data_IF_545543328232
#
_entry.id   IF_545543328232
#
_cell.length_a   1.000
_cell.length_b   1.000
_cell.length_c   1.000
_cell.angle_alpha   90.00
_cell.angle_beta   90.00
_cell.angle_gamma   90.00
#
_symmetry.space_group_name_H-M   'P 1'
#
loop_
_entity.id
_entity.type
_entity.pdbx_description
1 polymer ?
#
# COMPACT_ATOMS: atom_id res chain seq x y z
N UNK A 1 37.90 -17.51 -7.34
CA UNK A 1 37.16 -15.97 -7.84
C UNK A 1 35.99 -16.68 -6.26
N UNK A 2 36.01 -15.65 -5.24
CA UNK A 2 35.14 -15.77 -4.20
C UNK A 2 33.50 -15.23 -5.00
N UNK A 3 32.33 -16.32 -4.57
CA UNK A 3 31.27 -15.93 -5.45
C UNK A 3 31.03 -14.69 -3.71
N UNK A 4 31.21 -13.78 -3.08
CA UNK A 4 30.51 -12.90 -2.12
C UNK A 4 29.25 -12.48 -2.98
N UNK A 5 28.42 -13.10 -2.95
CA UNK A 5 26.95 -12.93 -2.31
C UNK A 5 26.83 -12.07 -1.70
N UNK A 6 26.55 -10.42 -1.70
CA UNK A 6 26.27 -9.80 -0.93
C UNK A 6 25.49 -9.65 -0.71
N UNK A 7 25.21 -9.95 0.76
CA UNK A 7 23.76 -10.35 1.21
C UNK A 7 23.95 -8.60 2.01
N UNK A 8 22.41 -7.86 1.11
CA UNK A 8 21.92 -6.65 1.65
C UNK A 8 21.29 -7.26 2.43
N UNK A 9 21.57 -6.45 3.75
CA UNK A 9 21.06 -6.16 5.01
C UNK A 9 19.86 -5.44 5.08
N UNK A 10 18.68 -5.48 5.41
CA UNK A 10 18.10 -4.26 5.56
C UNK A 10 18.74 -3.51 6.74
N UNK A 11 19.63 -4.08 7.74
CA UNK A 11 20.14 -2.54 8.67
C UNK A 11 21.16 -1.74 7.93
N UNK A 12 20.05 -0.16 8.94
CA UNK A 12 20.62 0.71 8.35
C UNK A 12 19.93 1.94 9.25
N UNK A 13 19.98 3.47 8.26
CA UNK A 13 18.97 4.26 9.13
C UNK A 13 18.70 4.80 7.41
N UNK A 14 17.14 4.78 8.05
CA UNK A 14 16.44 5.23 6.83
C UNK A 14 15.67 6.62 6.95
N UNK A 15 15.51 7.63 6.34
CA UNK A 15 14.73 8.76 6.62
C UNK A 15 13.99 9.31 5.86
N UNK A 16 12.38 10.31 6.22
CA UNK A 16 11.33 10.54 5.51
C UNK A 16 11.26 11.86 5.79
N UNK A 17 11.00 12.76 4.65
CA UNK A 17 10.45 14.49 5.34
C UNK A 17 8.94 14.33 4.86
N UNK A 18 8.11 14.70 5.59
CA UNK A 18 6.89 14.55 5.31
C UNK A 18 6.03 15.29 5.88
N UNK A 19 4.82 16.19 5.42
CA UNK A 19 4.05 17.44 6.08
C UNK A 19 5.43 18.05 7.20
N UNK A 20 6.13 18.85 6.89
CA UNK A 20 6.94 19.47 7.79
C UNK A 20 7.67 18.58 9.08
N UNK A 21 7.69 17.46 8.93
CA UNK A 21 7.58 16.67 10.46
C UNK A 21 8.58 15.64 9.29
N UNK A 22 10.02 15.30 10.17
CA UNK A 22 10.90 14.50 10.26
C UNK A 22 11.12 13.01 10.61
N UNK A 23 11.03 11.82 9.78
CA UNK A 23 11.41 10.86 10.55
C UNK A 23 12.23 10.44 10.22
N UNK A 24 12.86 9.42 11.25
CA UNK A 24 14.08 8.23 11.28
C UNK A 24 13.85 7.23 11.56
N UNK A 25 14.21 5.97 10.85
CA UNK A 25 14.56 5.03 11.62
C UNK A 25 15.53 4.20 11.48
N UNK A 26 15.99 3.66 13.03
CA UNK A 26 17.43 3.10 12.88
C UNK A 26 17.40 1.14 12.87
N UNK A 27 17.51 0.42 12.09
CA UNK A 27 17.34 -0.77 11.81
C UNK A 27 18.66 -1.74 12.45
N UNK A 28 19.41 -2.25 13.61
CA UNK A 28 19.68 -2.63 13.89
C UNK A 28 20.05 -4.33 13.69
N UNK A 29 21.01 -5.25 13.75
CA UNK A 29 21.40 -6.48 13.28
C UNK A 29 20.78 -7.65 13.94
N UNK A 30 20.71 -6.94 15.53
CA UNK A 30 20.07 -7.61 17.13
C UNK A 30 18.57 -7.63 16.57
N UNK A 31 18.08 -6.96 15.89
CA UNK A 31 16.35 -7.12 15.25
C UNK A 31 15.71 -5.74 16.61
N UNK A 32 16.71 -5.22 16.61
CA UNK A 32 16.81 -3.47 17.47
C UNK A 32 15.79 -2.57 16.29
N UNK A 33 15.12 -1.70 16.60
CA UNK A 33 14.88 -0.58 15.89
C UNK A 33 14.86 0.98 17.24
N UNK A 34 15.16 2.16 16.76
CA UNK A 34 15.35 3.56 16.79
C UNK A 34 14.54 4.03 15.68
N UNK A 35 13.14 4.72 15.99
CA UNK A 35 12.76 5.41 15.45
C UNK A 35 12.35 6.82 16.24
N UNK A 36 12.34 7.83 15.25
CA UNK A 36 12.59 9.26 15.55
C UNK A 36 11.66 10.28 15.00
N UNK A 37 10.64 11.34 15.56
CA UNK A 37 10.21 12.09 14.87
C UNK A 37 10.62 13.79 15.39
N UNK A 38 10.40 14.29 14.52
CA UNK A 38 10.93 15.97 14.68
C UNK A 38 10.30 16.84 13.87
N UNK A 39 8.91 17.64 14.46
CA UNK A 39 8.66 19.14 13.39
C UNK A 39 7.24 19.39 13.64
N UNK A 40 6.01 19.53 12.71
CA UNK A 40 4.57 20.05 12.92
C UNK A 40 4.00 18.74 13.64
N UNK A 41 3.77 17.37 13.36
CA UNK A 41 3.51 16.57 14.12
C UNK A 41 4.28 16.33 15.72
N UNK A 42 5.26 17.45 16.12
CA UNK A 42 5.74 17.36 17.24
C UNK A 42 7.10 16.53 17.61
N UNK A 43 7.78 16.09 18.97
CA UNK A 43 8.94 15.92 18.74
C UNK A 43 8.82 14.36 19.49
N UNK A 44 9.64 13.29 19.05
CA UNK A 44 9.57 12.35 20.24
C UNK A 44 10.33 10.62 19.44
N UNK A 45 10.81 10.01 20.45
CA UNK A 45 10.97 8.62 19.53
C UNK A 45 10.75 7.62 20.10
N UNK A 46 10.35 6.43 20.08
CA UNK A 46 10.40 5.12 19.94
C UNK A 46 11.66 4.28 20.15
N UNK A 47 11.30 3.17 20.85
CA UNK A 47 12.42 2.00 20.44
C UNK A 47 11.35 0.87 20.87
N UNK A 48 12.68 -0.38 20.23
CA UNK A 48 11.55 -1.71 20.30
C UNK A 48 12.48 -2.88 19.39
N UNK A 49 11.69 -4.17 19.17
CA UNK A 49 11.89 -5.04 17.87
C UNK A 49 11.12 -4.97 16.78
N UNK A 50 11.72 -5.35 15.81
CA UNK A 50 11.04 -5.52 14.65
C UNK A 50 11.15 -7.48 14.41
N UNK A 51 10.12 -7.53 13.59
CA UNK A 51 10.17 -8.08 12.78
C UNK A 51 9.81 -8.67 11.33
N UNK A 52 10.24 -9.60 10.42
CA UNK A 52 10.38 -9.44 8.85
C UNK A 52 9.68 -10.79 8.78
N UNK A 53 8.56 -10.01 7.87
CA UNK A 53 8.04 -11.89 7.28
C UNK A 53 7.69 -11.18 5.78
N UNK A 54 8.21 -12.32 4.72
CA UNK A 54 8.31 -12.21 3.33
C UNK A 54 8.67 -10.38 3.20
N UNK A 55 8.14 -9.84 2.31
CA UNK A 55 8.72 -7.91 2.57
C UNK A 55 8.37 -7.03 3.28
N UNK A 56 7.60 -7.43 4.50
CA UNK A 56 7.08 -6.52 5.38
C UNK A 56 7.39 -6.82 6.58
N UNK A 57 7.94 -5.70 6.94
CA UNK A 57 8.62 -5.36 8.59
C UNK A 57 7.03 -4.88 9.57
N UNK A 58 7.61 -4.77 10.59
CA UNK A 58 6.33 -4.65 11.53
C UNK A 58 7.66 -4.20 12.94
N UNK A 59 6.57 -3.37 13.70
CA UNK A 59 7.56 -2.46 14.70
C UNK A 59 7.09 -3.17 16.02
N UNK A 60 7.58 -3.65 17.37
CA UNK A 60 7.24 -3.67 18.27
C UNK A 60 7.71 -3.04 19.30
N UNK A 61 7.05 -2.36 19.82
CA UNK A 61 7.60 -1.47 20.95
C UNK A 61 8.03 -1.95 22.54
N UNK A 62 9.18 -1.18 23.47
CA UNK A 62 8.96 -1.44 24.19
C UNK A 62 8.27 -1.05 24.89
N UNK A 63 7.78 -1.26 26.14
CA UNK A 63 6.74 -0.57 27.48
C UNK A 63 6.86 1.03 27.58
N UNK A 64 6.25 1.95 27.09
CA UNK A 64 6.30 3.19 27.15
C UNK A 64 7.11 3.49 26.16
N UNK A 65 7.63 3.37 25.55
CA UNK A 65 8.63 3.81 23.99
C UNK A 65 7.92 5.07 23.52
N UNK A 66 6.87 5.08 22.72
CA UNK A 66 6.07 5.22 22.26
C UNK A 66 6.33 6.73 21.66
N UNK A 67 6.57 7.84 20.51
CA UNK A 67 6.79 8.67 19.42
C UNK A 67 5.04 9.24 20.32
N UNK A 68 5.14 10.28 20.92
CA UNK A 68 4.38 11.41 20.89
C UNK A 68 3.09 11.28 20.11
N UNK A 69 3.42 10.89 18.93
CA UNK A 69 1.94 11.83 17.93
C UNK A 69 2.01 10.52 16.98
N UNK A 70 2.21 9.49 17.09
CA UNK A 70 2.45 8.58 16.38
C UNK A 70 2.21 7.19 16.93
N UNK A 71 1.39 6.16 16.48
CA UNK A 71 1.25 5.06 17.06
C UNK A 71 1.88 4.01 15.89
N UNK A 72 3.03 3.49 16.95
CA UNK A 72 3.76 2.90 15.67
C UNK A 72 3.88 1.61 15.78
N UNK A 73 3.33 0.98 16.69
CA UNK A 73 2.40 -0.18 16.83
C UNK A 73 2.07 -1.04 16.35
N UNK A 74 2.83 -2.53 15.66
CA UNK A 74 1.84 -3.00 14.83
C UNK A 74 1.65 -2.57 13.53
N UNK A 75 2.21 -1.15 13.32
CA UNK A 75 2.71 -0.50 11.72
C UNK A 75 3.17 -1.87 10.94
N UNK A 76 2.79 -1.61 9.57
CA UNK A 76 3.24 -2.09 8.45
C UNK A 76 4.40 -1.26 7.85
N UNK A 77 5.20 -2.00 7.32
CA UNK A 77 6.33 -1.25 6.06
C UNK A 77 6.64 -2.20 4.80
N UNK A 78 5.97 -1.83 3.88
CA UNK A 78 7.06 -2.61 2.89
C UNK A 78 8.28 -2.37 2.59
N UNK A 79 9.24 -3.15 2.39
CA UNK A 79 10.23 -3.09 1.72
C UNK A 79 10.89 -2.90 0.56
N UNK A 80 11.06 -2.24 -0.15
CA UNK A 80 11.40 -2.06 -1.36
C UNK A 80 13.17 -2.22 -1.80
N UNK A 81 13.38 -3.04 -2.34
CA UNK A 81 14.63 -3.15 -2.95
C UNK A 81 15.88 -2.84 -2.09
N UNK A 82 15.67 -3.03 -0.63
CA UNK A 82 16.91 -2.82 0.54
C UNK A 82 17.01 -1.72 0.60
N UNK A 83 16.41 -0.56 -0.23
CA UNK A 83 16.59 1.20 -0.31
C UNK A 83 15.39 1.88 0.66
N UNK A 84 14.16 1.54 0.75
CA UNK A 84 13.25 2.10 1.16
C UNK A 84 12.09 1.71 1.94
N UNK A 85 11.97 1.74 3.17
CA UNK A 85 10.41 1.07 3.96
C UNK A 85 9.44 2.18 3.80
N UNK A 86 8.40 1.29 3.02
CA UNK A 86 7.33 2.17 2.89
C UNK A 86 6.13 2.18 3.50
N UNK A 87 5.37 2.97 4.68
CA UNK A 87 4.26 2.84 5.72
C UNK A 87 3.31 2.12 4.57
N UNK A 88 2.23 1.14 4.99
CA UNK A 88 1.17 1.12 4.64
C UNK A 88 0.00 2.06 4.34
N UNK A 89 -0.45 2.56 5.42
CA UNK A 89 -1.23 3.16 5.94
C UNK A 89 -1.08 4.47 5.02
N UNK A 90 -0.27 5.04 5.93
CA UNK A 90 -0.06 6.30 5.73
C UNK A 90 0.77 6.96 4.41
N UNK A 91 1.69 6.17 3.65
CA UNK A 91 2.22 6.44 2.44
C UNK A 91 3.82 7.04 2.77
N UNK A 92 4.25 6.85 4.08
CA UNK A 92 5.43 7.51 4.67
C UNK A 92 6.68 6.56 4.10
N UNK A 93 7.12 7.24 2.91
CA UNK A 93 8.68 6.77 2.15
C UNK A 93 10.01 7.39 3.66
N UNK A 94 10.31 6.03 4.23
CA UNK A 94 11.69 6.32 5.03
C UNK A 94 12.62 5.45 3.58
N UNK A 95 13.65 6.42 3.45
CA UNK A 95 15.12 5.90 2.67
C UNK A 95 16.05 6.00 2.88
N UNK A 96 17.38 5.09 2.38
CA UNK A 96 18.46 5.47 3.57
C UNK A 96 19.24 6.34 2.66
N UNK A 97 18.63 6.82 1.16
CA UNK A 97 19.75 7.80 0.66
C UNK A 97 18.76 8.89 -0.47
N UNK A 98 18.02 9.70 0.42
CA UNK A 98 17.15 10.63 0.34
C UNK A 98 17.66 11.81 1.36
N UNK A 99 18.46 13.08 0.62
CA UNK A 99 18.51 14.33 1.08
C UNK A 99 17.84 14.47 2.33
N UNK A 100 18.29 14.61 3.50
CA UNK A 100 17.49 14.88 4.41
C UNK A 100 16.19 16.11 4.08
N UNK A 101 16.55 16.49 3.93
CA UNK A 101 15.65 18.33 3.69
C UNK A 101 14.87 18.39 2.40
N UNK A 102 14.74 17.25 1.65
CA UNK A 102 13.69 16.99 0.79
C UNK A 102 12.38 16.30 0.70
N UNK A 103 11.20 16.75 1.17
CA UNK A 103 9.81 16.52 0.96
C UNK A 103 10.40 15.19 0.31
N UNK A 104 10.25 14.04 0.94
CA UNK A 104 9.96 12.43 0.04
C UNK A 104 8.83 12.02 0.99
N UNK A 105 7.82 11.46 0.00
CA UNK A 105 6.67 11.11 0.35
C UNK A 105 6.35 10.31 -0.83
N UNK A 106 5.53 9.35 -0.79
CA UNK A 106 4.97 8.16 -1.79
C UNK A 106 3.30 9.12 -2.00
N UNK A 107 3.12 9.90 -1.83
CA UNK A 107 2.25 10.55 -2.41
C UNK A 107 2.18 11.08 -3.72
N UNK A 108 3.45 11.03 -4.21
CA UNK A 108 3.75 11.26 -5.64
C UNK A 108 4.48 10.27 -5.81
N UNK A 109 4.56 8.40 -5.65
CA UNK A 109 4.77 7.40 -6.22
C UNK A 109 3.91 6.60 -6.79
N UNK A 110 3.89 5.79 -7.48
CA UNK A 110 2.56 4.47 -7.48
C UNK A 110 3.37 3.85 -6.93
N UNK A 111 2.71 3.31 -6.06
CA UNK A 111 3.50 1.92 -5.57
C UNK A 111 2.95 1.10 -6.16
N UNK A 112 3.05 0.32 -6.62
CA UNK A 112 2.31 -1.08 -7.42
C UNK A 112 2.26 -2.24 -6.24
N UNK A 113 1.35 -2.26 -6.26
CA UNK A 113 1.14 -3.88 -5.55
C UNK A 113 0.20 -5.14 -6.16
N UNK A 114 0.81 -6.01 -6.15
CA UNK A 114 1.70 -6.81 -5.17
C UNK A 114 3.52 -5.85 -5.99
N UNK A 115 4.51 -5.90 -5.09
CA UNK A 115 5.24 -4.93 -5.97
C UNK A 115 6.26 -5.60 -6.21
N UNK A 116 6.22 -7.18 -6.01
CA UNK A 116 6.79 -8.52 -6.95
C UNK A 116 5.48 -8.69 -7.71
N UNK A 117 5.88 -9.23 -9.41
CA UNK A 117 5.20 -10.02 -9.48
C UNK A 117 4.60 -11.41 -8.99
N UNK A 118 3.03 -11.33 -9.84
CA UNK A 118 2.39 -12.57 -8.96
C UNK A 118 3.06 -13.50 -9.97
N UNK A 119 3.58 -14.86 -9.07
CA UNK A 119 4.32 -15.70 -8.88
C UNK A 119 3.62 -16.26 -10.26
N UNK A 120 2.65 -17.08 -10.19
CA UNK A 120 1.36 -17.80 -11.81
C UNK A 120 0.27 -17.23 -11.79
N UNK A 121 -0.14 -17.55 -12.72
CA UNK A 121 -1.78 -17.26 -13.33
C UNK A 121 -2.51 -17.78 -12.43
N UNK A 122 -2.60 -18.46 -11.31
CA UNK A 122 -3.35 -18.77 -10.16
C UNK A 122 -3.88 -17.43 -9.06
N UNK A 123 -2.58 -16.57 -8.59
CA UNK A 123 -2.52 -15.56 -8.06
C UNK A 123 -3.40 -14.48 -8.78
N UNK A 124 -3.28 -14.03 -10.23
CA UNK A 124 -3.61 -13.49 -10.70
C UNK A 124 -5.04 -13.23 -11.08
N UNK A 125 -6.05 -14.76 -10.88
CA UNK A 125 -7.36 -15.03 -11.09
C UNK A 125 -7.98 -14.78 -9.94
N UNK A 126 -7.33 -15.49 -8.50
CA UNK A 126 -7.50 -14.56 -7.40
C UNK A 126 -7.53 -13.31 -7.75
N UNK A 127 -6.87 -12.52 -7.64
CA UNK A 127 -6.88 -10.81 -7.72
C UNK A 127 -7.79 -10.87 -8.58
N UNK A 128 -8.31 -10.95 -9.67
CA UNK A 128 -9.38 -10.37 -10.48
C UNK A 128 -10.56 -10.64 -9.71
N UNK A 129 -11.12 -11.93 -9.00
CA UNK A 129 -12.06 -12.66 -8.46
C UNK A 129 -12.28 -11.00 -7.37
N UNK A 130 -11.33 -11.13 -6.10
CA UNK A 130 -10.88 -10.21 -5.30
C UNK A 130 -12.03 -8.98 -6.14
N UNK A 131 -11.00 -8.05 -7.00
CA UNK A 131 -11.35 -6.94 -7.56
C UNK A 131 -12.48 -6.99 -7.91
N UNK A 132 -13.57 -7.99 -8.81
CA UNK A 132 -14.76 -8.11 -9.10
C UNK A 132 -15.33 -8.49 -7.98
N UNK A 133 -15.23 -8.88 -6.57
CA UNK A 133 -16.05 -8.60 -6.08
C UNK A 133 -16.21 -7.14 -4.95
N UNK A 134 -15.01 -6.73 -5.11
CA UNK A 134 -14.85 -5.37 -4.49
C UNK A 134 -15.40 -4.46 -5.15
N UNK A 135 -15.70 -4.11 -6.04
CA UNK A 135 -16.64 -3.36 -7.90
C UNK A 135 -18.02 -4.08 -7.38
N UNK A 136 -18.27 -4.80 -6.86
CA UNK A 136 -19.73 -5.36 -7.30
C UNK A 136 -20.50 -5.43 -5.65
N UNK A 137 -19.63 -5.30 -4.51
CA UNK A 137 -20.77 -4.86 -3.38
C UNK A 137 -21.43 -3.79 -3.04
N UNK A 138 -22.77 -4.20 -2.68
CA UNK A 138 -23.92 -3.24 -2.35
C UNK A 138 -23.00 -1.75 -2.13
N UNK A 139 -22.52 -1.62 -0.96
CA UNK A 139 -21.74 -0.24 -0.63
C UNK A 139 -20.96 0.43 -1.88
N UNK A 140 -20.05 -0.18 -2.07
CA UNK A 140 -19.53 0.17 -3.57
C UNK A 140 -20.23 1.02 -4.33
N UNK A 141 -21.24 -0.34 -4.83
CA UNK A 141 -22.40 -0.11 -5.57
C UNK A 141 -23.77 1.30 -5.10
N UNK A 142 -23.97 1.53 -4.32
CA UNK A 142 -24.70 2.84 -3.29
C UNK A 142 -24.16 3.85 -3.37
N UNK A 143 -22.78 4.08 -4.00
CA UNK A 143 -22.42 5.13 -3.83
C UNK A 143 -21.57 5.47 -5.28
N UNK A 144 -21.75 4.80 -6.10
CA UNK A 144 -21.30 4.92 -7.58
C UNK A 144 -21.53 4.74 -8.52
N UNK A 145 -22.52 5.96 -9.70
CA UNK A 145 -23.11 6.26 -10.46
C UNK A 145 -22.92 4.90 -11.50
N UNK A 146 -23.56 4.63 -11.92
CA UNK A 146 -23.97 3.65 -12.70
C UNK A 146 -23.58 3.89 -14.35
N UNK A 147 -23.08 5.06 -13.99
CA UNK A 147 -22.34 5.73 -15.69
C UNK A 147 -20.61 5.35 -14.96
N UNK A 148 -19.91 5.03 -14.28
CA UNK A 148 -18.43 4.58 -13.98
C UNK A 148 -18.54 3.58 -14.85
N UNK A 149 -17.81 3.90 -16.40
CA UNK A 149 -17.30 2.58 -17.50
C UNK A 149 -15.88 2.57 -16.77
N UNK A 150 -15.15 3.14 -16.22
CA UNK A 150 -13.78 2.95 -16.31
C UNK A 150 -13.50 3.03 -15.12
N UNK A 151 -12.46 2.23 -14.41
CA UNK A 151 -11.32 1.81 -13.18
C UNK A 151 -10.32 2.51 -13.31
N UNK A 152 -9.37 3.24 -12.87
CA UNK A 152 -7.97 3.50 -12.55
C UNK A 152 -7.57 2.37 -11.41
N UNK A 153 -6.82 1.68 -12.19
CA UNK A 153 -5.54 0.68 -11.06
C UNK A 153 -4.45 1.43 -11.25
N UNK A 154 -4.55 2.38 -10.34
CA UNK A 154 -3.51 2.87 -9.77
C UNK A 154 -2.83 1.82 -8.68
N UNK A 155 -1.38 1.21 -8.96
CA UNK A 155 -0.82 0.83 -7.65
C UNK A 155 -0.67 -0.99 -8.01
N UNK A 156 -0.86 -1.47 -9.12
CA UNK A 156 -0.27 -2.42 -9.66
C UNK A 156 0.76 -3.29 -10.50
N UNK A 157 1.53 -3.13 -10.55
CA UNK A 157 2.93 -3.93 -11.39
C UNK A 157 2.04 -4.52 -13.10
N UNK A 158 1.48 -5.39 -12.98
CA UNK A 158 0.92 -6.15 -13.68
C UNK A 158 -0.64 -5.85 -14.46
N UNK A 159 -1.36 -4.99 -13.85
CA UNK A 159 -2.80 -4.61 -14.10
C UNK A 159 -2.51 -3.53 -15.39
N UNK A 160 -1.53 -2.91 -15.45
CA UNK A 160 -1.19 -1.74 -16.25
C UNK A 160 -0.80 -2.58 -17.79
N UNK A 161 -0.67 -3.80 -17.77
CA UNK A 161 -0.55 -5.11 -18.81
C UNK A 161 -1.71 -5.11 -19.77
N UNK A 162 -2.71 -4.20 -20.39
CA UNK A 162 -3.82 -4.66 -20.88
C UNK A 162 -4.73 -5.89 -21.16
N UNK A 163 -3.62 -6.89 -20.74
CA UNK A 163 -4.50 -8.44 -21.29
C UNK A 163 -4.65 -9.18 -20.03
N UNK A 164 -5.44 -9.23 -19.70
CA UNK A 164 -6.03 -10.81 -19.15
C UNK A 164 -6.91 -10.28 -17.79
N UNK A 165 -7.40 -9.36 -17.52
CA UNK A 165 -8.76 -8.95 -16.19
C UNK A 165 -9.99 -8.40 -17.03
N UNK A 166 -10.89 -9.09 -17.00
CA UNK A 166 -12.53 -9.57 -17.56
C UNK A 166 -13.33 -8.53 -16.20
N UNK A 167 -13.03 -7.34 -16.05
CA UNK A 167 -13.87 -6.61 -14.84
C UNK A 167 -14.85 -6.13 -15.66
N UNK A 168 -16.33 -6.37 -14.41
CA UNK A 168 -17.62 -5.68 -14.79
C UNK A 168 -17.94 -4.94 -13.94
N UNK A 169 -19.12 -3.94 -14.00
CA UNK A 169 -19.77 -3.27 -13.22
C UNK A 169 -20.92 -3.17 -13.47
N UNK A 170 -22.14 -3.50 -12.88
CA UNK A 170 -23.63 -3.50 -13.22
C UNK A 170 -23.64 -4.19 -14.22
N UNK A 171 -22.73 -5.09 -14.73
CA UNK A 171 -22.84 -6.40 -16.04
C UNK A 171 -22.37 -5.67 -17.59
N UNK A 172 -21.61 -4.39 -16.91
CA UNK A 172 -21.05 -3.93 -18.26
C UNK A 172 -19.56 -3.77 -17.97
N UNK A 173 -18.16 -4.15 -18.86
CA UNK A 173 -17.59 -4.13 -18.88
C UNK A 173 -16.62 -3.09 -18.52
N UNK A 174 -15.75 -3.03 -17.67
CA UNK A 174 -15.04 -2.23 -17.14
C UNK A 174 -13.63 -1.82 -17.90
N UNK A 175 -13.15 -0.77 -18.16
CA UNK A 175 -11.61 -0.69 -18.69
C UNK A 175 -10.75 -0.13 -17.79
N UNK A 176 -9.98 -1.04 -17.66
CA UNK A 176 -8.60 -0.67 -16.40
C UNK A 176 -7.46 0.29 -17.41
N UNK A 177 -7.18 1.65 -17.07
CA UNK A 177 -6.71 2.60 -17.28
C UNK A 177 -5.68 2.89 -16.18
N UNK A 178 -4.80 3.04 -16.92
CA UNK A 178 -3.68 4.40 -16.09
C UNK A 178 -3.92 6.13 -15.77
N UNK A 179 -3.22 6.42 -15.09
CA UNK A 179 -3.99 8.06 -14.55
C UNK A 179 -3.29 9.00 -15.82
N UNK A 180 -2.51 8.34 -16.19
CA UNK A 180 -2.11 9.40 -17.48
C UNK A 180 -3.00 9.02 -18.75
N UNK A 181 -3.77 8.18 -18.96
CA UNK A 181 -4.39 8.26 -19.96
C UNK A 181 -6.00 8.79 -19.48
N UNK A 182 -6.39 8.41 -18.19
CA UNK A 182 -7.43 9.40 -18.04
C UNK A 182 -7.31 10.70 -18.08
N UNK A 183 -6.27 11.13 -17.10
CA UNK A 183 -5.67 13.09 -17.69
C UNK A 183 -5.80 13.33 -18.92
N UNK A 184 -5.43 12.31 -20.15
CA UNK A 184 -5.19 12.94 -21.68
C UNK A 184 -6.83 12.80 -22.06
N UNK A 185 -7.65 11.82 -21.43
CA UNK A 185 -9.00 11.66 -22.45
C UNK A 185 -10.18 12.73 -21.48
N UNK A 186 -9.58 13.50 -20.36
CA UNK A 186 -11.12 14.27 -20.11
C UNK A 186 -12.06 14.08 -19.12
N UNK A 187 -12.05 12.67 -18.60
CA UNK A 187 -12.80 11.77 -18.20
C UNK A 187 -13.16 12.43 -16.73
N UNK A 188 -14.57 12.51 -16.27
CA UNK A 188 -15.26 13.06 -14.96
C UNK A 188 -15.14 11.86 -14.22
N UNK A 189 -15.51 11.05 -14.39
CA UNK A 189 -15.82 9.82 -13.02
C UNK A 189 -14.92 8.63 -13.46
N UNK A 190 -14.04 8.11 -12.73
CA UNK A 190 -13.37 7.00 -12.26
C UNK A 190 -13.01 6.60 -11.16
N UNK A 191 -13.28 5.24 -11.09
CA UNK A 191 -12.59 4.21 -9.39
C UNK A 191 -11.18 4.36 -9.23
N UNK A 192 -10.80 5.04 -8.41
CA UNK A 192 -9.15 4.68 -7.89
C UNK A 192 -8.86 3.69 -7.38
N UNK A 193 -8.36 2.21 -7.76
CA UNK A 193 -7.69 1.27 -6.41
C UNK A 193 -6.45 1.73 -5.60
N UNK A 194 -6.55 2.48 -4.56
CA UNK A 194 -5.78 3.06 -4.01
C UNK A 194 -4.61 2.13 -3.31
N UNK A 195 -5.08 0.74 -2.73
CA UNK A 195 -4.03 0.05 -2.16
C UNK A 195 -4.67 -1.04 -1.89
N UNK A 196 -4.32 -2.04 -1.81
CA UNK A 196 -4.27 -3.87 -1.88
C UNK A 196 -3.46 -4.40 -0.75
N UNK A 197 -4.04 -4.82 0.57
CA UNK A 197 -2.55 -5.22 1.83
C UNK A 197 -3.12 -6.80 1.82
N UNK A 198 -2.77 -7.53 1.63
CA UNK A 198 -2.86 -9.00 1.83
C UNK A 198 -2.30 -9.51 3.08
N UNK A 199 -2.58 -9.89 3.97
CA UNK A 199 -1.59 -10.86 5.15
C UNK A 199 -2.54 -11.94 5.22
N UNK A 200 -2.01 -13.47 5.25
CA UNK A 200 -2.33 -14.56 5.33
C UNK A 200 -3.61 -14.80 4.82
N UNK A 201 -5.15 -15.23 5.64
CA UNK A 201 -5.85 -15.47 5.24
C UNK A 201 -6.77 -13.95 4.93
N UNK A 202 -6.29 -13.07 5.28
CA UNK A 202 -7.09 -11.67 5.04
C UNK A 202 -6.73 -10.50 4.24
N UNK A 203 -7.28 -10.03 3.00
CA UNK A 203 -7.10 -8.87 2.60
C UNK A 203 -7.87 -7.61 2.93
N UNK A 204 -7.18 -6.75 2.64
CA UNK A 204 -7.96 -5.04 3.12
C UNK A 204 -7.50 -4.40 1.09
N UNK A 205 -9.23 -3.73 0.55
CA UNK A 205 -8.57 -3.25 -0.64
C UNK A 205 -9.36 -1.84 0.04
N UNK A 206 -8.63 -0.89 -0.34
CA UNK A 206 -8.70 0.69 -0.29
C UNK A 206 -8.83 0.82 -1.95
N UNK A 207 -10.25 1.86 -1.93
CA UNK A 207 -10.53 2.39 -3.05
C UNK A 207 -11.14 3.68 -2.97
N UNK A 208 -10.74 4.69 -3.91
CA UNK A 208 -11.66 5.99 -4.10
C UNK A 208 -12.11 6.22 -5.70
N UNK A 209 -13.58 6.80 -4.88
CA UNK A 209 -13.86 7.74 -6.04
C UNK A 209 -13.83 9.05 -6.80
N UNK A 210 -12.89 9.37 -7.72
CA UNK A 210 -11.94 10.29 -7.91
C UNK A 210 -12.94 11.72 -8.26
N UNK A 211 -14.18 12.01 -8.25
CA UNK A 211 -14.74 12.96 -8.03
C UNK A 211 -15.83 13.45 -6.70
N UNK A 212 -15.36 12.61 -5.83
CA UNK A 212 -15.51 12.71 -4.27
C UNK A 212 -14.67 12.53 -3.60
N UNK A 213 -14.26 12.85 -2.37
CA UNK A 213 -13.11 12.70 -0.92
C UNK A 213 -13.72 10.77 -0.74
N UNK A 214 -14.95 10.21 -1.09
CA UNK A 214 -15.21 8.96 -0.52
C UNK A 214 -13.90 7.74 -0.92
N UNK A 215 -14.00 7.37 0.23
CA UNK A 215 -12.74 6.41 0.08
C UNK A 215 -13.92 5.58 0.76
N UNK A 216 -13.30 4.06 0.04
CA UNK A 216 -13.83 2.77 0.63
C UNK A 216 -12.62 1.94 1.00
N UNK A 217 -12.62 0.62 2.17
CA UNK A 217 -12.34 -0.35 2.89
C UNK A 217 -13.13 -1.59 2.59
N UNK A 218 -12.85 -2.39 1.78
CA UNK A 218 -13.29 -3.45 1.49
C UNK A 218 -12.41 -4.24 2.25
N UNK A 219 -12.77 -5.39 3.39
CA UNK A 219 -12.26 -6.71 4.06
C UNK A 219 -12.67 -7.40 3.39
N UNK A 220 -11.79 -8.29 2.97
CA UNK A 220 -11.76 -9.85 2.68
C UNK A 220 -11.16 -10.81 3.59
N UNK A 221 -11.71 -12.29 3.42
CA UNK A 221 -11.00 -13.60 4.01
C UNK A 221 -10.79 -14.43 3.34
N UNK A 222 -10.06 -15.05 3.36
CA UNK A 222 -9.69 -16.31 2.20
C UNK A 222 -10.63 -17.11 2.47
N UNK A 223 -11.24 -17.98 1.60
CA UNK A 223 -11.43 -19.03 1.66
C UNK A 223 -11.26 -20.13 0.27
N UNK A 224 -11.76 -21.36 -0.02
CA UNK A 224 -11.08 -22.61 -0.58
C UNK A 224 -10.66 -22.03 -1.92
N UNK A 225 -12.05 -21.52 -2.31
CA UNK A 225 -11.82 -20.91 -3.88
C UNK A 225 -11.35 -19.67 -4.02
N UNK A 226 -11.00 -18.45 -3.26
CA UNK A 226 -10.49 -17.11 -3.36
C UNK A 226 -10.81 -16.71 -2.40
N UNK A 227 -11.14 -15.40 -2.28
CA UNK A 227 -11.34 -14.19 -1.40
C UNK A 227 -13.10 -13.90 -1.76
N UNK A 228 -13.32 -13.88 0.14
CA UNK A 228 -14.68 -13.78 -0.05
C UNK A 228 -14.79 -12.22 0.98
N UNK A 229 -15.48 -11.21 0.47
CA UNK A 229 -16.25 -9.85 0.54
C UNK A 229 -16.72 -10.06 2.56
N UNK A 230 -15.86 -9.65 3.32
CA UNK A 230 -16.24 -9.95 4.72
C UNK A 230 -17.05 -8.57 5.37
N UNK A 231 -16.48 -7.72 4.51
CA UNK A 231 -17.27 -5.86 5.49
C UNK A 231 -16.76 -4.92 4.20
N UNK A 232 -17.81 -3.99 4.41
CA UNK A 232 -17.17 -2.89 3.29
C UNK A 232 -17.10 -1.35 4.89
N UNK A 233 -16.39 -0.33 4.47
CA UNK A 233 -16.57 1.11 4.87
C UNK A 233 -16.12 1.90 4.38
N UNK A 234 -17.36 2.25 4.32
CA UNK A 234 -16.98 4.33 3.70
C UNK A 234 -16.61 5.19 4.51
N UNK A 235 -15.69 5.87 4.28
CA UNK A 235 -14.92 7.17 4.72
C UNK A 235 -15.14 8.88 3.94
#
# INVERSE_FOLDING_TARGET
MSCDKQTNTIEGEYHGFFYETWYRVKLRSNKEFEFKIEGHQGDGSGFGTYEISNDTLTFHLAEGSQPFSMDIEGEKYLIENDSCLINIWTRLDLCKNVPPDQEWSSSKRSIYYPYKKPVNNDVRDEMNQALFSALNVEDVRSYMPDTVDQVILKSYHEISGQEGFTLSQFGKPVMVKTELEIKQEGHGSFLEIMDINIQDDQMLMLLAYGQTYLNYAVNFTKVEDGWEVESTKVY
#
